data_IF_634442423599
#
_entry.id   IF_634442423599
#
_cell.length_a   1.000
_cell.length_b   1.000
_cell.length_c   1.000
_cell.angle_alpha   90.00
_cell.angle_beta   90.00
_cell.angle_gamma   90.00
#
_symmetry.space_group_name_H-M   'P 1'
#
loop_
_entity.id
_entity.type
_entity.pdbx_description
1 polymer ?
#
# COMPACT_ATOMS: atom_id res chain seq x y z
N UNK A 1 -24.93 9.10 -15.65
CA UNK A 1 -23.82 8.85 -14.74
C UNK A 1 -22.64 7.32 -15.38
N UNK A 2 -22.80 7.34 -16.40
CA UNK A 2 -22.07 6.13 -16.60
C UNK A 2 -20.41 6.18 -16.96
N UNK A 3 -20.28 7.75 -17.43
CA UNK A 3 -18.88 8.53 -17.55
C UNK A 3 -18.27 8.27 -16.63
N UNK A 4 -19.14 8.62 -15.35
CA UNK A 4 -18.35 8.56 -13.81
C UNK A 4 -18.13 7.44 -13.41
N UNK A 5 -19.05 6.75 -13.70
CA UNK A 5 -18.58 5.25 -13.23
C UNK A 5 -17.71 4.56 -13.74
N UNK A 6 -17.75 4.57 -15.19
CA UNK A 6 -16.54 4.13 -15.71
C UNK A 6 -14.72 5.03 -15.51
N UNK A 7 -15.34 5.90 -14.76
CA UNK A 7 -13.98 6.95 -14.46
C UNK A 7 -13.18 6.48 -13.16
N UNK A 8 -14.29 6.18 -12.53
CA UNK A 8 -14.16 5.62 -10.71
C UNK A 8 -13.91 3.95 -11.04
N UNK A 9 -14.29 3.55 -11.80
CA UNK A 9 -13.81 1.80 -12.02
C UNK A 9 -12.55 2.03 -12.74
N UNK A 10 -12.30 2.97 -13.73
CA UNK A 10 -10.63 2.88 -14.48
C UNK A 10 -9.66 3.48 -12.88
N UNK A 11 -9.91 4.77 -12.36
CA UNK A 11 -9.29 4.75 -11.32
C UNK A 11 -8.92 4.06 -10.10
N UNK A 12 -10.74 3.44 -9.66
CA UNK A 12 -9.98 2.50 -8.65
C UNK A 12 -9.08 1.09 -9.07
N UNK A 13 -9.76 1.05 -10.04
CA UNK A 13 -9.08 -0.77 -10.84
C UNK A 13 -7.39 -0.36 -11.26
N UNK A 14 -6.90 1.04 -11.46
CA UNK A 14 -5.82 1.54 -12.15
C UNK A 14 -4.83 1.62 -10.71
N UNK A 15 -5.74 2.12 -9.93
CA UNK A 15 -4.92 2.37 -8.34
C UNK A 15 -4.32 0.96 -7.85
N UNK A 16 -5.72 0.31 -7.89
CA UNK A 16 -4.96 -1.30 -6.93
C UNK A 16 -3.95 -1.85 -8.10
N UNK A 17 -3.88 -1.78 -9.55
CA UNK A 17 -3.04 -2.14 -9.93
C UNK A 17 -1.46 -1.32 -10.10
N UNK A 18 -1.54 -0.77 -9.67
CA UNK A 18 -0.13 0.45 -8.87
C UNK A 18 0.39 -0.20 -7.90
N UNK A 19 -0.84 -0.40 -6.52
CA UNK A 19 -0.14 -1.07 -5.35
C UNK A 19 0.32 -2.19 -5.80
N UNK A 20 -0.38 -2.79 -6.42
CA UNK A 20 0.31 -4.25 -6.36
C UNK A 20 1.42 -4.39 -7.36
N UNK A 21 1.88 -3.37 -8.43
CA UNK A 21 3.02 -3.02 -8.98
C UNK A 21 3.99 -2.71 -7.67
N UNK A 22 3.87 -1.62 -7.72
CA UNK A 22 4.86 -1.52 -6.19
C UNK A 22 5.25 -2.18 -5.37
N UNK A 23 4.10 -3.38 -4.60
CA UNK A 23 4.45 -4.57 -3.83
C UNK A 23 5.44 -5.33 -4.36
N UNK A 24 4.81 -5.76 -5.68
CA UNK A 24 5.86 -6.73 -6.68
C UNK A 24 7.40 -6.18 -6.86
N UNK A 25 7.46 -5.02 -7.19
CA UNK A 25 8.97 -4.20 -7.09
C UNK A 25 9.61 -4.33 -5.69
N UNK A 26 8.83 -4.00 -4.83
CA UNK A 26 9.43 -3.87 -3.67
C UNK A 26 9.71 -5.55 -2.93
N UNK A 27 8.87 -6.83 -3.35
CA UNK A 27 9.35 -7.87 -3.41
C UNK A 27 10.64 -7.94 -4.44
N UNK A 28 11.00 -7.82 -5.17
CA UNK A 28 11.76 -8.14 -6.65
C UNK A 28 13.11 -7.71 -5.80
N UNK A 29 13.03 -6.73 -4.93
CA UNK A 29 14.37 -5.49 -4.48
C UNK A 29 14.76 -6.89 -3.00
N UNK A 30 14.08 -6.66 -1.95
CA UNK A 30 14.01 -7.83 -1.26
C UNK A 30 14.80 -8.84 -1.00
N UNK A 31 16.25 -8.54 -0.27
CA UNK A 31 17.15 -9.61 -0.47
C UNK A 31 16.63 -10.75 1.14
N UNK A 32 16.16 -9.60 2.17
CA UNK A 32 15.88 -10.72 3.23
C UNK A 32 14.48 -10.79 3.42
N UNK A 33 14.06 -11.52 4.52
CA UNK A 33 12.64 -11.39 4.76
C UNK A 33 11.94 -10.09 5.11
N UNK A 34 12.99 -9.51 6.67
CA UNK A 34 13.31 -8.20 6.45
C UNK A 34 13.21 -7.13 5.75
N UNK A 35 13.55 -6.94 5.55
CA UNK A 35 14.08 -5.86 3.82
C UNK A 35 12.22 -5.84 3.08
N UNK A 36 12.06 -6.98 2.73
CA UNK A 36 10.28 -7.28 2.25
C UNK A 36 9.58 -6.23 3.06
N UNK A 37 9.34 -6.39 4.18
CA UNK A 37 8.42 -5.48 5.37
C UNK A 37 8.99 -4.21 5.18
N UNK A 38 10.22 -3.54 5.31
CA UNK A 38 10.80 -2.19 5.34
C UNK A 38 10.46 -1.83 4.32
N UNK A 39 10.85 -2.50 3.06
CA UNK A 39 10.87 -2.03 1.61
C UNK A 39 8.54 -1.54 1.14
N UNK A 40 8.21 -2.91 1.71
CA UNK A 40 6.66 -2.51 1.38
C UNK A 40 6.04 -2.02 2.24
N UNK A 41 6.53 -1.54 3.54
CA UNK A 41 5.73 -0.67 4.34
C UNK A 41 6.19 0.38 4.79
N UNK A 42 7.43 0.94 3.88
CA UNK A 42 8.38 2.12 4.24
C UNK A 42 7.41 3.00 3.83
N UNK A 43 6.91 3.05 2.76
CA UNK A 43 5.87 4.52 2.24
C UNK A 43 4.74 4.36 2.88
N UNK A 44 4.21 3.45 3.84
CA UNK A 44 3.04 3.69 5.00
C UNK A 44 3.40 4.55 5.98
N UNK A 45 4.53 4.43 6.78
CA UNK A 45 5.10 5.15 7.61
C UNK A 45 5.30 6.36 7.47
N UNK A 46 6.11 6.50 6.08
CA UNK A 46 6.24 8.08 5.95
C UNK A 46 5.30 8.56 5.37
N UNK A 47 4.68 8.26 4.78
CA UNK A 47 3.31 8.66 4.60
C UNK A 47 2.35 9.21 5.79
N UNK A 48 2.68 8.35 7.07
CA UNK A 48 1.87 8.85 8.34
C UNK A 48 2.58 9.61 9.43
N UNK A 49 4.12 9.82 8.74
CA UNK A 49 4.89 11.07 9.52
C UNK A 49 4.33 12.13 8.62
N UNK A 50 4.28 12.16 7.80
CA UNK A 50 3.72 13.07 6.78
C UNK A 50 2.27 13.87 7.21
N UNK A 51 1.58 12.69 7.12
CA UNK A 51 0.33 13.60 7.79
C UNK A 51 0.14 13.43 9.23
N UNK A 52 0.94 13.15 10.01
CA UNK A 52 1.02 13.73 11.79
C UNK A 52 2.04 15.16 11.53
N UNK A 53 2.45 15.43 10.87
CA UNK A 53 3.27 16.80 10.47
C UNK A 53 2.01 17.54 9.72
N UNK A 54 0.93 17.58 9.40
CA UNK A 54 -0.02 18.32 8.69
C UNK A 54 -0.83 18.44 10.49
N UNK A 55 -1.86 19.60 9.88
CA UNK A 55 -2.49 20.07 10.85
C UNK A 55 -3.89 19.49 10.85
N UNK A 56 -4.77 19.31 12.32
CA UNK A 56 -5.27 17.78 12.63
C UNK A 56 -6.62 18.05 11.41
N UNK A 57 -7.05 19.16 10.85
CA UNK A 57 -8.35 19.06 10.52
C UNK A 57 -8.34 18.72 8.51
N UNK A 58 -6.75 18.88 8.39
CA UNK A 58 -6.48 18.29 7.29
C UNK A 58 -6.13 16.63 6.84
N UNK A 59 -5.39 15.85 8.12
CA UNK A 59 -4.69 15.11 8.48
C UNK A 59 -5.89 14.43 8.42
N UNK A 60 -6.58 14.40 9.37
CA UNK A 60 -7.61 13.11 9.45
C UNK A 60 -8.44 12.78 8.49
N UNK A 61 -9.16 13.67 7.37
CA UNK A 61 -9.92 13.43 6.49
C UNK A 61 -9.03 12.46 4.97
N UNK A 62 -7.61 13.13 5.13
CA UNK A 62 -6.64 12.51 4.24
C UNK A 62 -6.40 10.91 4.96
N UNK A 63 -6.08 11.03 6.22
CA UNK A 63 -5.65 9.55 6.33
C UNK A 63 -6.85 8.48 6.75
N UNK A 64 -8.35 9.12 6.56
CA UNK A 64 -9.48 8.78 6.64
C UNK A 64 -9.23 7.48 4.95
N UNK A 65 -9.28 8.41 4.37
CA UNK A 65 -9.41 8.33 2.79
C UNK A 65 -8.13 7.27 2.53
N UNK A 66 -6.81 7.39 2.95
CA UNK A 66 -5.81 6.48 2.85
C UNK A 66 -5.37 5.22 3.56
N UNK A 67 -6.89 5.44 4.39
CA UNK A 67 -6.43 3.88 5.22
C UNK A 67 -7.10 2.32 4.91
N UNK A 68 -8.01 2.42 3.58
CA UNK A 68 -8.34 1.21 2.88
C UNK A 68 -7.16 0.82 1.92
N UNK A 69 -6.49 1.75 1.16
CA UNK A 69 -5.30 1.33 0.54
C UNK A 69 -3.82 1.24 1.28
N UNK A 70 -4.10 1.98 2.40
CA UNK A 70 -2.73 1.55 3.42
C UNK A 70 -2.98 0.16 4.08
N UNK A 71 -4.35 -0.16 4.25
CA UNK A 71 -4.53 -1.81 4.49
C UNK A 71 -4.40 -2.90 3.33
N UNK A 72 -4.76 -2.22 2.19
CA UNK A 72 -4.50 -3.16 1.29
C UNK A 72 -3.19 -3.91 0.63
N UNK A 73 -2.31 -2.81 0.85
CA UNK A 73 -0.60 -2.88 1.14
C UNK A 73 -0.19 -3.69 1.88
N UNK A 74 -0.47 -3.00 3.12
CA UNK A 74 -0.02 -3.66 4.63
C UNK A 74 -0.86 -5.96 3.85
N UNK A 75 -2.17 -5.92 3.63
CA UNK A 75 -2.42 -7.25 3.11
C UNK A 75 -1.43 -7.92 2.06
N UNK A 76 -1.23 -7.09 1.19
CA UNK A 76 -0.04 -7.53 0.26
C UNK A 76 0.97 -8.14 0.47
N UNK A 77 1.88 -7.42 1.63
CA UNK A 77 3.14 -7.55 1.66
C UNK A 77 3.26 -8.26 2.85
N UNK A 78 1.98 -8.53 3.39
CA UNK A 78 1.98 -9.98 4.71
C UNK A 78 2.14 -11.11 3.78
N UNK A 79 1.04 -11.30 2.88
CA UNK A 79 0.52 -12.25 1.90
C UNK A 79 1.97 -12.90 1.45
N UNK A 80 2.87 -11.61 0.56
CA UNK A 80 4.31 -11.91 0.03
C UNK A 80 5.18 -12.69 1.66
N UNK A 81 5.07 -12.11 2.28
CA UNK A 81 5.71 -12.30 3.77
C UNK A 81 5.52 -13.59 4.09
N UNK A 82 4.37 -14.11 4.08
CA UNK A 82 4.40 -15.32 4.53
C UNK A 82 4.16 -16.67 3.47
N UNK A 83 4.16 -16.16 2.25
CA UNK A 83 4.75 -17.07 0.90
C UNK A 83 5.88 -17.08 1.23
N UNK A 84 6.86 -16.30 1.44
CA UNK A 84 8.32 -16.38 1.17
C UNK A 84 9.02 -17.23 2.60
N UNK A 85 8.20 -16.93 3.66
CA UNK A 85 8.00 -17.94 5.43
C UNK A 85 8.07 -19.47 4.95
N UNK A 86 6.90 -19.83 4.12
CA UNK A 86 6.57 -21.17 4.31
C UNK A 86 7.11 -21.38 2.73
N UNK A 87 7.97 -21.28 2.10
CA UNK A 87 9.06 -22.04 1.56
C UNK A 87 10.15 -22.25 2.46
N UNK A 88 10.55 -21.67 2.99
CA UNK A 88 11.83 -22.04 3.90
C UNK A 88 11.82 -23.42 5.37
N UNK A 89 10.63 -23.58 5.57
CA UNK A 89 10.24 -25.01 6.79
C UNK A 89 9.75 -26.18 5.52
#
# INVERSE_FOLDING_TARGET
>A
MDKFHAFMMRYTLGFGRVLTAYCNWAESQAKGQFDLLLLGLGPIFALGLLLWALPAWIGKPIAFVLSLPALYIIFLVLRAYASRGGKRG
#
